data_IF_471041731433
#
_entry.id   IF_471041731433
#
_cell.length_a   1.000
_cell.length_b   1.000
_cell.length_c   1.000
_cell.angle_alpha   90.00
_cell.angle_beta   90.00
_cell.angle_gamma   90.00
#
_symmetry.space_group_name_H-M   'P 1'
#
loop_
_entity.id
_entity.type
_entity.pdbx_description
1 polymer ?
#
# COMPACT_ATOMS: atom_id res chain seq x y z
N UNK A 1 -24.13 -3.58 -11.94
CA UNK A 1 -23.32 -2.61 -11.00
C UNK A 1 -23.03 -1.44 -11.16
N UNK A 2 -22.97 -0.75 -10.05
CA UNK A 2 -22.86 0.60 -9.65
C UNK A 2 -21.15 0.96 -9.17
N UNK A 3 -20.76 1.49 -9.94
CA UNK A 3 -19.03 2.01 -9.38
C UNK A 3 -19.18 3.24 -9.19
N UNK A 4 -18.42 3.04 -8.26
CA UNK A 4 -18.07 4.44 -7.16
C UNK A 4 -16.38 5.01 -6.97
N UNK A 5 -16.18 5.91 -7.69
CA UNK A 5 -14.40 6.21 -7.60
C UNK A 5 -14.25 6.81 -6.03
N UNK A 6 -13.42 6.59 -5.71
CA UNK A 6 -13.21 7.14 -4.06
C UNK A 6 -11.17 6.89 -4.08
N UNK A 7 -10.94 7.95 -3.04
CA UNK A 7 -9.46 8.06 -2.46
C UNK A 7 -9.58 6.49 -1.66
N UNK A 8 -8.44 5.73 -1.19
CA UNK A 8 -8.42 4.45 -0.43
C UNK A 8 -9.17 4.48 0.74
N UNK A 9 -8.57 5.38 1.43
CA UNK A 9 -9.18 5.99 2.81
C UNK A 9 -10.75 6.26 2.81
N UNK A 10 -11.37 6.85 2.06
CA UNK A 10 -12.20 7.08 1.91
C UNK A 10 -13.44 5.75 1.47
N UNK A 11 -12.78 5.03 0.31
CA UNK A 11 -13.61 3.80 -0.14
C UNK A 11 -13.37 2.52 1.58
N UNK A 12 -12.19 2.37 2.35
CA UNK A 12 -11.95 1.55 3.31
C UNK A 12 -13.41 1.76 4.24
N UNK A 13 -13.44 3.34 4.61
CA UNK A 13 -14.61 3.69 5.62
C UNK A 13 -16.31 3.30 5.03
N UNK A 14 -16.24 3.31 3.60
CA UNK A 14 -18.00 3.47 3.35
C UNK A 14 -17.93 1.80 2.80
N UNK A 15 -17.01 0.58 3.01
CA UNK A 15 -17.38 -0.99 2.94
C UNK A 15 -17.62 -0.82 4.28
N UNK A 16 -16.68 -0.38 5.09
CA UNK A 16 -16.56 -0.61 6.59
C UNK A 16 -18.21 0.00 7.50
N UNK A 17 -18.61 0.86 6.84
CA UNK A 17 -19.93 1.26 6.94
C UNK A 17 -21.27 0.95 5.89
N UNK A 18 -20.61 0.02 5.43
CA UNK A 18 -22.07 -0.76 4.44
C UNK A 18 -22.73 -0.35 3.56
N UNK A 19 -21.75 1.34 2.53
CA UNK A 19 -22.11 1.43 2.12
C UNK A 19 -21.68 1.25 0.43
N UNK A 20 -21.01 0.58 0.65
CA UNK A 20 -20.39 -0.54 0.06
C UNK A 20 -20.09 -2.11 -0.19
N UNK A 21 -20.87 -2.79 -1.42
CA UNK A 21 -20.72 -4.36 -1.32
C UNK A 21 -19.53 -4.79 -1.26
N UNK A 22 -18.78 -4.62 -1.87
CA UNK A 22 -17.00 -4.71 -3.21
C UNK A 22 -16.49 -3.81 -2.93
N UNK A 23 -15.16 -3.81 -2.68
CA UNK A 23 -14.16 -2.89 -2.69
C UNK A 23 -12.17 -3.31 -2.61
N UNK A 24 -11.60 -2.53 -3.16
CA UNK A 24 -10.23 -2.88 -3.20
C UNK A 24 -10.12 -2.02 -1.60
N UNK A 25 -9.46 -2.74 -0.92
CA UNK A 25 -8.63 -2.26 0.54
C UNK A 25 -7.98 -2.53 1.18
N UNK A 26 -6.86 -1.56 1.77
CA UNK A 26 -5.78 -1.42 2.38
C UNK A 26 -5.84 -2.89 3.08
N UNK A 27 -4.38 -3.99 3.18
CA UNK A 27 -4.14 -5.08 3.43
C UNK A 27 -4.43 -4.65 4.94
N UNK A 28 -4.17 -3.94 5.47
CA UNK A 28 -4.35 -3.73 6.89
C UNK A 28 -5.36 -3.51 7.19
N UNK A 29 -6.14 -2.66 6.64
CA UNK A 29 -7.99 -2.53 7.40
C UNK A 29 -8.79 -3.82 7.01
N UNK A 30 -8.14 -4.41 6.03
CA UNK A 30 -9.01 -6.11 5.72
C UNK A 30 -8.90 -6.83 7.09
N UNK A 31 -7.33 -6.95 7.45
CA UNK A 31 -6.73 -7.96 8.32
C UNK A 31 -7.32 -7.45 9.91
N UNK A 32 -8.12 -5.78 10.06
CA UNK A 32 -8.56 -5.75 11.11
C UNK A 32 -9.44 -5.89 11.18
N UNK A 33 -10.37 -5.54 9.78
CA UNK A 33 -12.14 -6.30 9.89
C UNK A 33 -12.52 -7.83 9.02
N UNK A 34 -11.58 -8.41 9.50
CA UNK A 34 -11.65 -9.66 8.79
C UNK A 34 -12.50 -10.78 9.04
N UNK A 35 -13.50 -10.57 10.22
CA UNK A 35 -14.46 -10.96 10.56
C UNK A 35 -15.44 -10.65 9.73
N UNK A 36 -15.87 -9.37 9.38
CA UNK A 36 -16.95 -8.63 8.62
C UNK A 36 -16.68 -9.38 6.87
N UNK A 37 -15.71 -9.34 6.91
CA UNK A 37 -15.06 -9.44 5.46
C UNK A 37 -14.56 -10.67 4.49
N UNK A 38 -14.40 -11.01 3.22
CA UNK A 38 -14.32 -11.80 2.49
C UNK A 38 -13.01 -11.78 1.33
N UNK A 39 -12.08 -12.54 1.26
CA UNK A 39 -11.47 -11.74 0.35
C UNK A 39 -11.76 -12.55 -1.27
N UNK A 40 -12.04 -11.37 -1.86
CA UNK A 40 -12.03 -11.76 -3.67
C UNK A 40 -10.96 -12.67 -3.90
N UNK A 41 -11.28 -14.06 -4.43
CA UNK A 41 -9.75 -14.72 -5.19
C UNK A 41 -9.16 -14.10 -6.12
N UNK A 42 -7.80 -14.21 -6.17
CA UNK A 42 -6.94 -13.69 -7.58
C UNK A 42 -6.92 -11.96 -7.73
N UNK A 43 -7.39 -11.48 -6.60
CA UNK A 43 -7.50 -9.81 -7.13
C UNK A 43 -6.64 -9.61 -5.98
N UNK A 44 -5.48 -8.48 -6.11
CA UNK A 44 -4.72 -7.90 -5.11
C UNK A 44 -3.80 -6.75 -5.74
N UNK A 45 -3.02 -6.08 -4.84
CA UNK A 45 -1.63 -5.23 -5.30
C UNK A 45 -0.60 -5.22 -4.40
N UNK A 46 0.10 -6.05 -5.23
CA UNK A 46 1.43 -6.76 -4.57
C UNK A 46 2.90 -6.31 -5.40
N UNK A 47 3.61 -6.62 -4.67
CA UNK A 47 5.54 -6.66 -5.35
C UNK A 47 5.93 -7.84 -4.60
N UNK A 48 6.80 -8.37 -5.63
CA UNK A 48 8.08 -8.80 -5.07
C UNK A 48 9.35 -8.17 -5.67
N UNK A 49 9.58 -7.45 -4.47
CA UNK A 49 10.60 -6.68 -4.92
C UNK A 49 10.09 -5.00 -4.81
N UNK A 50 11.05 -4.25 -5.39
CA UNK A 50 10.40 -3.09 -5.51
C UNK A 50 9.24 -2.59 -5.41
N UNK A 51 8.29 -1.72 -5.06
CA UNK A 51 7.18 -1.46 -5.32
C UNK A 51 7.06 0.05 -6.19
N UNK A 52 8.11 0.52 -6.04
CA UNK A 52 8.55 2.29 -6.97
C UNK A 52 7.00 2.80 -6.32
N UNK A 53 6.25 2.83 -5.81
CA UNK A 53 5.13 3.94 -5.47
C UNK A 53 5.08 4.06 -3.79
N UNK A 54 5.87 3.62 -3.15
CA UNK A 54 5.88 3.54 -1.87
C UNK A 54 7.23 3.65 -1.37
N UNK A 55 8.16 4.95 -0.65
CA UNK A 55 9.31 5.37 -0.47
C UNK A 55 9.46 6.18 0.70
N UNK A 56 10.65 5.36 1.56
CA UNK A 56 10.78 6.82 2.81
C UNK A 56 12.12 7.46 1.75
N UNK A 57 11.87 8.91 2.39
CA UNK A 57 12.99 9.80 1.91
C UNK A 57 13.20 10.36 3.25
N UNK A 58 14.55 10.62 2.98
CA UNK A 58 15.26 10.71 4.66
C UNK A 58 16.72 11.79 4.34
N UNK A 59 16.47 12.39 5.25
CA UNK A 59 17.95 13.36 4.94
C UNK A 59 19.21 12.70 5.84
N UNK A 60 18.81 11.73 6.60
CA UNK A 60 19.74 11.39 7.39
C UNK A 60 19.57 9.49 6.81
N UNK A 61 20.69 8.55 7.67
CA UNK A 61 20.40 7.00 6.94
C UNK A 61 19.44 6.33 7.74
N UNK A 62 18.72 5.66 7.62
CA UNK A 62 17.51 5.20 8.40
C UNK A 62 17.61 4.72 9.54
N UNK A 63 18.91 4.00 9.79
CA UNK A 63 19.46 3.89 10.81
C UNK A 63 19.86 4.82 12.14
N UNK A 64 19.55 6.07 11.64
CA UNK A 64 19.79 7.28 12.44
C UNK A 64 18.42 7.98 12.58
N UNK A 65 17.73 7.42 12.67
CA UNK A 65 16.09 7.60 12.87
C UNK A 65 15.91 7.72 14.05
N UNK A 66 15.79 7.37 15.18
CA UNK A 66 15.89 6.43 16.45
C UNK A 66 15.86 7.93 17.10
N UNK A 67 14.12 8.15 17.85
CA UNK A 67 13.32 9.44 18.59
C UNK A 67 13.40 10.47 17.21
N UNK A 68 13.47 10.52 16.42
CA UNK A 68 13.39 11.86 14.95
C UNK A 68 12.21 11.53 14.63
N UNK A 69 11.45 12.65 13.77
CA UNK A 69 10.44 12.95 13.57
C UNK A 69 10.03 12.66 11.88
N UNK A 70 9.24 11.36 11.49
CA UNK A 70 9.22 10.95 10.60
C UNK A 70 7.62 11.22 9.58
N UNK A 71 7.09 12.19 9.18
CA UNK A 71 6.14 12.51 8.40
C UNK A 71 5.94 11.01 8.17
N UNK A 72 4.04 10.75 7.93
CA UNK A 72 3.72 9.75 7.34
C UNK A 72 2.35 9.87 6.60
N UNK A 73 1.81 10.09 5.55
CA UNK A 73 0.86 10.73 4.27
C UNK A 73 -0.30 10.30 4.98
N UNK A 74 -1.46 10.47 5.20
CA UNK A 74 -2.69 10.24 5.71
C UNK A 74 -3.11 8.90 4.86
N UNK A 75 -3.10 8.42 3.32
CA UNK A 75 -3.79 8.16 2.52
C UNK A 75 -3.58 6.74 2.69
N UNK A 76 -2.89 6.25 3.13
CA UNK A 76 -2.23 4.53 3.16
C UNK A 76 -1.60 3.86 4.28
N UNK A 77 -2.86 3.14 4.87
CA UNK A 77 -2.46 2.32 6.15
C UNK A 77 -1.62 1.51 6.43
N UNK A 78 -1.61 0.44 4.78
CA UNK A 78 -0.58 -0.49 4.86
C UNK A 78 0.80 -0.03 4.69
N UNK A 79 1.05 0.96 4.19
CA UNK A 79 2.24 1.72 3.82
C UNK A 79 2.82 2.17 4.87
N UNK A 80 1.96 2.75 6.32
CA UNK A 80 2.47 3.22 7.78
C UNK A 80 2.70 1.71 8.65
N UNK A 81 2.04 0.95 8.50
CA UNK A 81 2.20 -0.55 9.34
C UNK A 81 4.03 -1.30 8.41
N UNK A 82 3.67 -1.22 7.36
CA UNK A 82 4.85 -1.27 6.56
C UNK A 82 6.06 -0.31 7.54
N UNK A 83 6.31 0.23 6.79
CA UNK A 83 7.02 1.78 7.76
C UNK A 83 7.88 1.27 8.63
N UNK A 84 6.92 1.04 9.86
CA UNK A 84 7.02 0.80 11.28
C UNK A 84 7.84 -0.89 10.94
N UNK A 85 7.07 -1.88 10.47
CA UNK A 85 7.78 -2.76 10.95
C UNK A 85 9.10 -3.01 10.58
N UNK A 86 9.79 -2.26 8.95
CA UNK A 86 10.82 -1.79 8.48
C UNK A 86 11.76 -1.11 9.67
N UNK A 87 11.47 0.16 9.71
CA UNK A 87 12.09 0.83 10.96
C UNK A 87 12.03 0.32 12.43
N UNK A 88 11.59 -0.54 12.64
CA UNK A 88 12.03 -0.98 14.22
C UNK A 88 12.60 -2.46 14.00
N UNK A 89 12.26 -3.30 13.23
CA UNK A 89 12.66 -4.75 13.08
C UNK A 89 13.75 -4.95 12.55
N UNK A 90 14.33 -4.12 11.37
CA UNK A 90 15.47 -4.42 10.35
C UNK A 90 16.17 -2.95 10.95
N UNK A 91 15.91 -1.70 10.90
CA UNK A 91 16.74 -0.67 11.17
C UNK A 91 17.10 -0.11 12.85
N UNK A 92 16.04 -1.17 13.52
CA UNK A 92 16.61 -1.01 15.36
C UNK A 92 15.88 0.13 16.08
N UNK A 93 15.37 1.19 14.81
CA UNK A 93 14.49 2.62 15.54
C UNK A 93 13.38 2.58 15.76
N UNK A 94 12.96 3.61 16.48
CA UNK A 94 11.73 4.29 16.98
C UNK A 94 11.48 5.37 16.56
N UNK A 95 11.18 5.81 15.63
CA UNK A 95 10.79 7.42 15.36
C UNK A 95 9.56 7.90 15.99
N UNK A 96 9.07 9.49 16.10
CA UNK A 96 7.80 10.05 16.18
C UNK A 96 7.67 9.85 14.98
N UNK A 97 6.09 9.03 14.72
CA UNK A 97 5.49 9.44 13.77
C UNK A 97 4.67 10.58 13.99
N UNK A 98 4.45 11.49 12.67
CA UNK A 98 3.48 12.38 13.03
C UNK A 98 2.50 12.24 11.63
N UNK A 99 1.52 12.69 11.42
CA UNK A 99 0.43 12.70 10.36
C UNK A 99 0.88 14.18 9.46
N UNK A 100 0.72 13.76 8.37
CA UNK A 100 1.20 14.88 7.29
C UNK A 100 -0.26 14.91 6.25
N UNK A 101 -0.35 15.74 5.94
CA UNK A 101 -1.18 16.29 5.00
C UNK A 101 -0.55 16.33 3.28
N UNK A 102 -0.54 15.50 2.22
CA UNK A 102 -0.36 15.65 0.86
C UNK A 102 0.09 16.91 1.10
N UNK A 103 1.27 17.12 -0.27
CA UNK A 103 1.62 18.40 -0.50
C UNK A 103 2.24 19.32 0.86
N UNK A 104 2.40 19.01 2.24
CA UNK A 104 3.42 19.42 2.91
C UNK A 104 4.62 19.78 2.23
N UNK A 105 5.45 21.32 2.53
CA UNK A 105 6.92 21.38 2.18
C UNK A 105 8.04 19.87 2.08
N UNK A 106 9.06 20.51 1.75
CA UNK A 106 10.32 20.34 1.30
C UNK A 106 10.92 19.20 2.88
N UNK A 107 11.76 18.59 3.00
CA UNK A 107 12.61 18.01 3.88
C UNK A 107 13.55 19.32 4.12
N UNK A 108 13.73 19.72 5.82
CA UNK A 108 15.10 20.42 6.09
C UNK A 108 15.65 20.03 6.64
N UNK A 109 17.06 20.07 6.12
CA UNK A 109 18.34 19.38 6.73
C UNK A 109 18.42 20.13 7.99
N UNK A 110 19.34 19.36 8.97
CA UNK A 110 19.71 19.66 9.97
C UNK A 110 20.74 20.88 10.04
N UNK A 111 20.89 22.05 8.79
CA UNK A 111 21.81 23.07 9.12
C UNK A 111 20.69 24.55 9.16
N UNK A 112 19.71 24.34 9.68
CA UNK A 112 18.98 25.56 10.26
C UNK A 112 19.50 26.09 11.61
N UNK A 113 20.56 26.51 12.10
CA UNK A 113 20.82 27.00 13.32
C UNK A 113 20.53 28.38 13.68
N UNK A 114 19.21 28.59 13.78
CA UNK A 114 18.28 29.55 14.52
C UNK A 114 18.02 29.15 15.58
N UNK A 115 18.59 29.89 16.88
CA UNK A 115 17.79 29.22 18.31
C UNK A 115 16.44 30.09 18.47
N UNK A 116 15.82 28.99 18.07
CA UNK A 116 14.21 29.28 17.69
C UNK A 116 13.67 28.59 18.86
N UNK A 117 12.95 28.62 20.20
CA UNK A 117 12.13 28.02 21.36
C UNK A 117 11.82 26.77 20.99
N UNK A 118 12.29 26.14 21.89
CA UNK A 118 11.62 24.46 22.09
C UNK A 118 10.31 24.04 22.45
N UNK A 119 9.99 24.18 20.99
CA UNK A 119 8.47 23.82 21.35
C UNK A 119 8.59 22.73 20.20
N UNK A 120 8.15 21.05 21.28
CA UNK A 120 7.73 19.97 20.50
C UNK A 120 7.25 20.07 19.43
N UNK A 121 6.16 21.25 18.48
CA UNK A 121 5.55 20.72 17.57
C UNK A 121 6.41 21.58 15.99
N UNK A 122 7.50 22.27 16.62
CA UNK A 122 8.00 22.86 15.47
C UNK A 122 9.78 22.18 14.98
N UNK A 123 10.19 20.63 15.89
CA UNK A 123 11.27 20.09 15.04
C UNK A 123 10.85 19.40 13.40
N UNK A 124 12.08 20.13 13.02
CA UNK A 124 11.55 19.69 11.09
C UNK A 124 11.66 18.07 11.17
N UNK A 125 11.02 18.02 10.49
CA UNK A 125 10.53 16.37 9.91
C UNK A 125 12.22 15.59 9.36
N UNK A 126 12.55 14.63 9.63
CA UNK A 126 14.02 14.31 9.26
C UNK A 126 13.65 13.33 8.13
N UNK A 127 12.70 12.47 7.95
CA UNK A 127 12.25 11.99 6.76
C UNK A 127 10.79 12.15 6.48
N UNK A 128 10.70 11.76 5.79
CA UNK A 128 9.01 11.61 5.12
C UNK A 128 8.26 9.67 4.07
N UNK A 129 7.29 9.17 4.90
CA UNK A 129 6.61 8.33 4.10
C UNK A 129 5.88 8.77 2.76
N UNK A 130 6.56 8.49 1.62
CA UNK A 130 6.05 8.95 0.31
C UNK A 130 4.95 7.91 -0.52
N UNK A 131 3.81 8.37 -1.24
CA UNK A 131 3.32 7.22 -1.37
C UNK A 131 2.60 7.67 -3.11
N UNK A 132 2.64 6.85 -3.97
CA UNK A 132 2.19 7.28 -5.50
C UNK A 132 2.81 8.13 -6.15
N UNK A 133 2.47 8.81 -7.26
CA UNK A 133 3.33 10.04 -7.72
C UNK A 133 4.57 10.64 -7.30
N UNK A 134 4.41 11.29 -6.00
CA UNK A 134 5.12 11.43 -5.21
C UNK A 134 6.87 10.55 -5.21
N UNK A 135 6.38 9.32 -4.35
CA UNK A 135 7.28 8.25 -4.78
C UNK A 135 8.19 7.79 -5.66
N UNK A 136 7.14 7.79 -6.83
CA UNK A 136 7.49 7.22 -8.47
C UNK A 136 8.45 8.61 -8.60
N UNK A 137 8.20 10.04 -8.15
CA UNK A 137 8.88 11.29 -8.52
C UNK A 137 10.33 10.89 -7.68
N UNK A 138 10.63 10.92 -6.39
CA UNK A 138 11.34 10.61 -5.17
C UNK A 138 12.65 9.55 -5.78
N UNK A 139 11.81 8.49 -5.92
CA UNK A 139 12.89 6.77 -6.60
C UNK A 139 13.11 6.94 -7.86
N UNK A 140 12.15 7.93 -9.07
CA UNK A 140 12.99 8.06 -10.35
C UNK A 140 14.08 9.12 -10.10
N UNK A 141 14.15 10.35 -9.62
CA UNK A 141 15.12 11.20 -9.79
C UNK A 141 15.21 11.40 -7.86
N UNK A 142 16.24 10.64 -7.41
CA UNK A 142 16.11 11.25 -5.69
C UNK A 142 16.92 12.66 -5.54
N UNK A 143 16.55 13.23 -4.77
CA UNK A 143 17.15 14.23 -4.33
C UNK A 143 18.94 13.98 -3.31
N UNK A 144 19.92 15.01 -4.51
CA UNK A 144 20.95 14.85 -4.07
C UNK A 144 20.98 14.88 -2.43
N UNK A 145 22.00 14.62 -1.36
CA UNK A 145 22.12 14.27 -0.09
C UNK A 145 20.93 13.71 0.74
N UNK A 146 19.99 13.20 -0.05
CA UNK A 146 19.32 12.25 0.75
C UNK A 146 19.10 10.47 0.49
N UNK A 147 18.41 10.06 1.32
CA UNK A 147 18.27 8.31 1.03
C UNK A 147 16.65 8.29 1.27
N UNK A 148 16.25 7.91 -0.16
CA UNK A 148 15.48 7.28 -1.06
C UNK A 148 15.31 5.87 -1.02
N UNK A 149 14.62 5.41 -0.47
CA UNK A 149 14.46 3.97 -0.19
C UNK A 149 12.61 3.42 -0.60
N UNK A 150 13.02 2.36 -1.39
CA UNK A 150 11.66 1.44 -1.63
C UNK A 150 11.30 0.17 -0.67
N UNK A 151 10.11 1.07 0.29
CA UNK A 151 10.02 0.13 1.16
C UNK A 151 9.23 -1.71 0.54
N UNK A 152 9.02 -1.50 -0.49
CA UNK A 152 8.90 -3.05 -1.30
C UNK A 152 9.74 -3.64 -1.43
N UNK A 153 11.17 -2.86 -1.74
CA UNK A 153 12.41 -3.70 -1.97
C UNK A 153 12.89 -4.44 -0.83
N UNK A 154 12.65 -3.48 0.29
CA UNK A 154 13.21 -3.72 1.50
C UNK A 154 12.43 -4.74 2.33
N UNK A 155 11.47 -4.42 2.36
CA UNK A 155 10.27 -5.42 2.71
C UNK A 155 10.93 -7.27 1.76
N UNK A 156 11.03 -7.22 0.86
CA UNK A 156 11.13 -8.32 -0.02
C UNK A 156 12.77 -9.09 0.22
N UNK A 157 13.45 -8.22 0.53
CA UNK A 157 15.10 -8.27 0.91
C UNK A 157 15.06 -8.93 2.53
N UNK A 158 14.26 -8.58 3.26
CA UNK A 158 14.26 -8.66 4.56
C UNK A 158 13.24 -10.12 5.37
N UNK A 159 12.53 -10.56 4.56
CA UNK A 159 11.91 -11.27 4.12
C UNK A 159 11.67 -12.45 3.64
N UNK A 160 11.93 -12.46 2.14
CA UNK A 160 11.98 -13.20 1.46
C UNK A 160 10.43 -13.38 1.14
N UNK A 161 9.64 -12.49 1.44
CA UNK A 161 8.24 -12.56 0.72
C UNK A 161 7.48 -11.27 0.41
N UNK A 162 6.70 -11.51 -0.70
CA UNK A 162 6.10 -10.53 -1.44
C UNK A 162 5.26 -9.64 -0.53
N UNK A 163 5.42 -8.02 -1.18
CA UNK A 163 4.97 -7.50 0.12
C UNK A 163 2.81 -7.38 -1.07
N UNK A 164 1.85 -7.72 0.05
CA UNK A 164 0.71 -7.41 -0.37
C UNK A 164 0.23 -5.69 -0.07
N UNK A 165 -0.22 -4.66 -0.47
CA UNK A 165 -0.82 -3.77 -0.26
C UNK A 165 -1.82 -3.22 -0.38
N UNK A 166 -2.92 -3.74 -0.80
CA UNK A 166 -4.08 -4.21 -1.20
C UNK A 166 -4.63 -5.07 -1.46
N UNK A 167 -6.04 -5.64 -0.93
CA UNK A 167 -6.92 -6.79 -1.29
C UNK A 167 -8.32 -6.08 -1.77
N UNK A 168 -8.68 -7.27 -2.79
CA UNK A 168 -10.30 -6.73 -3.25
C UNK A 168 -11.05 -7.86 -1.94
N UNK A 169 -12.06 -6.64 -1.23
CA UNK A 169 -13.02 -7.81 -0.18
C UNK A 169 -14.09 -7.42 -0.40
N UNK A 170 -14.84 -8.43 -0.20
CA UNK A 170 -16.51 -8.11 0.02
C UNK A 170 -17.34 -8.35 1.22
N UNK A 171 -18.66 -7.46 1.57
CA UNK A 171 -18.35 -7.73 3.21
C UNK A 171 -19.31 -9.26 3.12
N UNK A 172 -18.84 -9.72 4.22
CA UNK A 172 -19.56 -11.31 4.43
C UNK A 172 -20.91 -11.38 4.25
N UNK A 173 -21.33 -10.51 4.69
CA UNK A 173 -23.21 -10.73 4.88
C UNK A 173 -23.83 -10.46 3.48
N UNK A 174 -22.87 -9.45 2.49
CA UNK A 174 -23.73 -9.08 1.22
C UNK A 174 -22.82 -10.46 0.37
N UNK A 175 -21.51 -11.14 0.42
CA UNK A 175 -21.62 -12.64 -0.28
C UNK A 175 -21.94 -13.93 0.11
N UNK A 176 -22.38 -13.71 1.28
CA UNK A 176 -23.40 -15.24 2.11
C UNK A 176 -24.62 -14.68 0.91
N UNK A 177 -24.92 -13.78 1.14
CA UNK A 177 -26.67 -13.23 0.58
C UNK A 177 -26.75 -13.29 -1.16
N UNK A 178 -25.60 -12.96 -2.01
CA UNK A 178 -25.47 -12.81 -3.11
C UNK A 178 -23.76 -13.47 -3.60
N UNK A 179 -24.20 -14.73 -3.83
CA UNK A 179 -22.40 -15.12 -4.14
C UNK A 179 -22.06 -15.29 -5.41
N UNK A 180 -23.36 -15.23 -6.14
CA UNK A 180 -23.33 -15.72 -7.49
C UNK A 180 -23.19 -14.11 -8.37
N UNK A 181 -23.62 -12.54 -7.60
CA UNK A 181 -23.42 -11.39 -7.81
C UNK A 181 -21.92 -11.05 -7.53
N UNK A 182 -21.16 -11.74 -6.62
CA UNK A 182 -19.63 -11.59 -6.14
C UNK A 182 -19.13 -12.01 -7.44
N UNK A 183 -19.21 -13.67 -7.26
CA UNK A 183 -18.40 -14.30 -8.61
C UNK A 183 -18.95 -13.73 -9.98
N UNK A 184 -19.42 -13.12 -10.17
CA UNK A 184 -19.85 -12.24 -11.92
C UNK A 184 -18.91 -10.83 -11.59
N UNK A 185 -18.73 -9.84 -10.38
CA UNK A 185 -18.00 -8.96 -10.28
C UNK A 185 -16.83 -9.16 -10.32
N UNK A 186 -16.59 -10.48 -9.32
CA UNK A 186 -14.90 -11.16 -9.04
C UNK A 186 -14.46 -11.04 -10.89
N UNK A 187 -15.44 -11.89 -11.90
CA UNK A 187 -14.79 -12.16 -13.23
C UNK A 187 -14.80 -11.19 -14.34
N UNK A 188 -15.35 -10.03 -13.75
CA UNK A 188 -15.44 -8.66 -14.34
C UNK A 188 -14.10 -7.92 -14.20
N UNK A 189 -13.62 -7.69 -12.77
CA UNK A 189 -12.53 -7.75 -12.71
C UNK A 189 -11.68 -8.03 -12.93
N UNK A 190 -11.65 -9.28 -12.75
CA UNK A 190 -10.17 -9.93 -13.31
C UNK A 190 -10.23 -9.73 -14.77
N UNK A 191 -11.30 -10.05 -15.42
CA UNK A 191 -10.90 -9.61 -17.36
C UNK A 191 -10.38 -8.63 -17.39
N UNK A 192 -10.76 -7.70 -16.57
CA UNK A 192 -10.61 -6.06 -16.42
C UNK A 192 -9.09 -5.96 -16.07
N UNK A 193 -8.60 -6.39 -15.31
CA UNK A 193 -7.29 -6.59 -14.78
C UNK A 193 -6.26 -6.90 -16.20
N UNK A 194 -7.07 -8.00 -16.59
CA UNK A 194 -6.17 -8.69 -18.01
C UNK A 194 -6.16 -8.28 -18.84
N UNK A 195 -7.13 -7.53 -19.22
CA UNK A 195 -7.05 -6.63 -20.67
C UNK A 195 -6.16 -5.21 -20.33
N UNK A 196 -6.22 -4.44 -19.10
CA UNK A 196 -5.31 -3.47 -18.40
C UNK A 196 -3.67 -3.95 -18.55
N UNK A 197 -3.66 -4.64 -18.18
CA UNK A 197 -2.36 -5.61 -18.39
C UNK A 197 -1.60 -6.22 -19.93
N UNK A 198 -2.45 -6.58 -20.50
CA UNK A 198 -2.25 -6.56 -21.96
C UNK A 198 -1.70 -5.57 -22.82
N UNK A 199 -2.56 -4.30 -22.33
CA UNK A 199 -2.83 -3.29 -22.91
C UNK A 199 -1.56 -1.66 -22.54
N UNK A 200 -0.51 -2.28 -21.24
CA UNK A 200 -0.13 -1.58 -20.70
C UNK A 200 0.91 -0.78 -21.26
N UNK A 201 1.97 -1.32 -21.91
CA UNK A 201 2.41 0.00 -23.01
C UNK A 201 1.80 0.92 -23.39
N UNK A 202 0.63 0.61 -23.98
CA UNK A 202 -0.16 2.30 -24.61
C UNK A 202 -0.50 2.65 -23.24
N UNK A 203 -1.61 2.28 -22.72
CA UNK A 203 -1.79 2.77 -21.20
C UNK A 203 -1.17 4.03 -20.48
N UNK A 204 1.07 3.33 -20.29
CA UNK A 204 1.71 4.03 -19.89
C UNK A 204 2.15 5.43 -20.85
N UNK A 205 1.88 5.32 -22.30
CA UNK A 205 1.89 6.46 -23.02
C UNK A 205 0.92 7.64 -23.38
N UNK A 206 0.06 6.80 -23.05
CA UNK A 206 -1.02 7.94 -22.78
C UNK A 206 -1.20 8.60 -21.09
N UNK A 207 -0.76 7.72 -19.96
CA UNK A 207 -0.63 8.37 -18.88
C UNK A 207 0.07 9.00 -18.87
N UNK A 208 1.45 9.09 -19.47
CA UNK A 208 3.15 9.87 -19.22
C UNK A 208 2.53 11.23 -19.13
N UNK A 209 1.79 12.15 -20.23
CA UNK A 209 1.70 13.52 -20.43
C UNK A 209 0.81 13.77 -18.85
N UNK A 210 -0.47 13.59 -18.80
CA UNK A 210 -1.19 13.53 -17.84
C UNK A 210 -0.16 13.71 -16.37
N UNK A 211 0.63 12.77 -15.95
CA UNK A 211 1.28 12.29 -14.58
C UNK A 211 2.27 13.26 -14.68
N UNK A 212 2.59 13.99 -16.09
CA UNK A 212 4.32 14.59 -16.15
C UNK A 212 5.23 13.53 -15.53
N UNK A 213 5.48 12.53 -16.09
CA UNK A 213 6.28 11.69 -15.64
C UNK A 213 6.34 10.93 -17.35
N UNK A 214 7.81 9.96 -17.51
CA UNK A 214 8.32 9.41 -18.71
C UNK A 214 7.10 8.03 -18.57
N UNK A 215 7.07 8.33 -20.17
CA UNK A 215 6.19 6.38 -20.18
C UNK A 215 6.98 5.39 -19.90
N UNK A 216 8.06 5.23 -20.24
CA UNK A 216 9.39 4.39 -20.01
C UNK A 216 8.99 4.07 -18.41
N UNK A 217 8.70 4.51 -17.75
CA UNK A 217 9.10 4.76 -15.92
C UNK A 217 7.67 4.44 -15.90
N UNK A 218 6.10 4.54 -16.36
CA UNK A 218 5.23 4.18 -15.89
C UNK A 218 5.03 2.85 -16.16
N UNK A 219 5.38 2.12 -17.33
CA UNK A 219 5.45 0.60 -17.82
C UNK A 219 6.38 -0.18 -17.03
N UNK A 220 7.65 0.33 -16.43
CA UNK A 220 8.33 -0.60 -15.77
C UNK A 220 7.82 -0.33 -14.30
N UNK A 221 6.91 0.91 -13.97
CA UNK A 221 5.93 0.40 -12.72
C UNK A 221 4.87 -0.36 -12.76
N UNK A 222 4.10 -0.50 -13.83
CA UNK A 222 2.96 -1.38 -14.32
C UNK A 222 2.94 -2.64 -13.83
N UNK A 223 4.71 -3.47 -14.72
CA UNK A 223 5.01 -4.64 -14.61
C UNK A 223 5.65 -4.68 -13.86
N UNK A 224 6.15 -4.14 -12.19
CA UNK A 224 6.83 -4.25 -11.32
C UNK A 224 5.39 -4.72 -10.41
N UNK A 225 4.81 -4.13 -10.18
CA UNK A 225 3.25 -4.87 -9.98
C UNK A 225 2.18 -6.28 -10.17
N UNK A 226 2.32 -7.04 -9.12
CA UNK A 226 1.34 -8.18 -9.10
C UNK A 226 -0.07 -7.69 -8.58
N UNK A 227 -1.03 -7.99 -9.58
CA UNK A 227 -2.48 -7.65 -9.29
C UNK A 227 -3.63 -8.71 -9.27
N UNK A 228 -2.76 -10.01 -9.06
CA UNK A 228 -3.14 -11.32 -8.94
C UNK A 228 -3.13 -11.77 -7.21
N UNK A 229 -4.11 -12.31 -6.92
CA UNK A 229 -3.93 -13.16 -5.19
C UNK A 229 -3.95 -14.62 -5.44
N UNK A 230 -2.35 -15.50 -5.44
CA UNK A 230 -2.33 -16.62 -5.45
C UNK A 230 -1.36 -16.99 -4.31
N UNK A 231 -0.84 -18.22 -3.55
CA UNK A 231 -1.08 -18.53 -2.76
C UNK A 231 0.57 -17.83 -2.37
N UNK A 232 1.83 -17.31 -3.54
CA UNK A 232 2.28 -16.15 -2.75
C UNK A 232 2.29 -15.01 -1.68
N UNK A 233 1.04 -14.29 -2.85
CA UNK A 233 0.35 -13.42 -2.16
C UNK A 233 -0.48 -13.24 -0.67
N UNK A 234 -0.66 -14.80 -0.43
CA UNK A 234 -1.40 -14.92 1.18
C UNK A 234 -0.46 -15.65 1.78
N UNK A 235 1.41 -15.87 1.57
CA UNK A 235 2.16 -16.13 2.31
C UNK A 235 2.89 -14.66 2.55
N UNK A 236 2.89 -13.86 1.82
CA UNK A 236 3.05 -12.44 2.12
C UNK A 236 2.09 -11.96 3.04
N UNK A 237 0.97 -11.80 2.67
CA UNK A 237 -0.07 -11.07 3.52
C UNK A 237 -0.34 -12.09 4.76
N UNK A 238 0.43 -13.54 5.06
CA UNK A 238 0.23 -13.72 6.58
C UNK A 238 1.72 -13.22 6.79
N UNK A 239 2.76 -12.78 6.09
CA UNK A 239 3.70 -12.61 6.71
C UNK A 239 3.78 -10.87 7.38
N UNK A 240 3.45 -10.56 6.58
CA UNK A 240 2.67 -9.15 7.24
C UNK A 240 2.11 -8.78 8.19
N UNK A 241 0.50 -9.48 8.45
CA UNK A 241 0.25 -9.75 9.15
C UNK A 241 0.92 -10.06 10.61
N UNK A 242 1.79 -10.74 10.79
CA UNK A 242 2.80 -11.00 11.76
C UNK A 242 3.63 -10.12 12.19
N UNK A 243 4.39 -9.53 11.02
CA UNK A 243 4.81 -8.00 11.52
C UNK A 243 3.93 -7.26 12.02
N UNK A 244 2.83 -7.08 11.71
CA UNK A 244 1.94 -6.15 12.19
C UNK A 244 0.97 -6.45 13.79
N UNK A 245 1.20 -7.84 14.37
CA UNK A 245 1.27 -7.74 14.98
C UNK A 245 2.25 -8.10 16.27
N UNK A 246 3.63 -8.13 15.55
CA UNK A 246 4.63 -7.42 16.49
C UNK A 246 5.03 -6.05 17.15
N UNK A 247 4.27 -5.56 16.21
CA UNK A 247 4.59 -3.93 15.96
C UNK A 247 3.31 -3.27 16.64
N UNK A 248 2.44 -3.64 17.03
CA UNK A 248 1.52 -3.39 17.45
C UNK A 248 0.29 -3.18 17.12
N UNK A 249 0.07 -3.15 15.56
CA UNK A 249 -0.97 -2.90 14.86
C UNK A 249 -2.02 -3.65 14.47
N UNK A 250 -1.83 -4.90 15.24
CA UNK A 250 -2.61 -5.92 15.10
C UNK A 250 -3.03 -6.35 16.36
N UNK A 251 -3.95 -7.12 16.93
CA UNK A 251 -3.75 -7.78 18.28
C UNK A 251 -3.76 -9.09 18.29
N UNK A 252 -3.97 -9.92 17.07
CA UNK A 252 -3.70 -11.05 17.02
C UNK A 252 -3.76 -11.52 15.30
N UNK A 253 -3.43 -12.54 14.68
CA UNK A 253 -3.23 -13.09 13.64
C UNK A 253 -5.01 -13.32 13.05
N UNK A 254 -5.50 -12.70 12.48
CA UNK A 254 -7.06 -13.04 11.81
C UNK A 254 -7.38 -14.17 11.11
N UNK A 255 -8.22 -14.94 11.12
CA UNK A 255 -8.46 -15.95 9.76
C UNK A 255 -8.84 -14.98 8.79
N UNK A 256 -8.39 -15.78 7.70
CA UNK A 256 -8.45 -14.91 6.20
C UNK A 256 -9.83 -15.71 5.64
N UNK A 257 -11.34 -15.29 5.72
CA UNK A 257 -11.78 -15.97 4.69
C UNK A 257 -12.23 -15.42 3.25
N UNK A 258 -12.55 -16.27 2.18
CA UNK A 258 -12.82 -15.75 0.92
C UNK A 258 -13.96 -16.20 0.48
N UNK A 259 -14.51 -15.31 -0.35
CA UNK A 259 -15.95 -15.82 -1.22
C UNK A 259 -15.85 -17.02 -1.99
N UNK A 260 -16.46 -17.53 -1.60
CA UNK A 260 -16.84 -19.06 -2.70
C UNK A 260 -16.60 -18.74 -4.07
N UNK A 261 -15.99 -19.44 -4.41
CA UNK A 261 -15.52 -19.72 -5.95
C UNK A 261 -17.05 -19.90 -6.52
N UNK A 262 -17.66 -18.80 -7.08
CA UNK A 262 -18.81 -19.32 -7.67
C UNK A 262 -18.62 -20.65 -9.00
N UNK A 263 -19.61 -21.59 -8.78
CA UNK A 263 -19.38 -22.60 -9.61
C UNK A 263 -19.16 -22.13 -10.76
N UNK A 264 -18.12 -21.87 -11.48
CA UNK A 264 -17.82 -21.93 -12.68
C UNK A 264 -18.10 -23.10 -13.08
N UNK A 265 -19.55 -22.96 -14.10
CA UNK A 265 -19.64 -23.91 -14.63
C UNK A 265 -18.97 -24.22 -16.18
N UNK A 266 -18.23 -25.37 -15.50
CA UNK A 266 -17.44 -26.03 -16.72
C UNK A 266 -18.14 -26.82 -17.90
N UNK A 267 -17.98 -25.74 -18.74
CA UNK A 267 -18.81 -25.71 -20.27
C UNK A 267 -17.84 -27.35 -20.68
N UNK A 268 -18.42 -28.43 -20.41
CA UNK A 268 -18.23 -29.85 -21.52
C UNK A 268 -18.05 -29.77 -22.59
#
# INVERSE_FOLDING_TARGET
>A
MHLQPGVPSALNRQILAGELDISPMSSIEYLRNAADLCLLPDLGIASDGPVMSIALVSSVPPTSLDGARVGLTSTSATSWVLAKILLREWWGVSPVFVPEMPGAGGLHGPSDSSPARKNEATDPLVARLLIGDPALRALWKPEPGTWTIDLGQEWTRHTGHCMVYAVWAARRAYAERFPETVAEVTSILTQARDAGLRDAPALARRLAPLENLPASLLERYFSTLRYGFGPRELDGLNAFAGGAVRVGDLPSLPHLAWTSPGAVATAA
#
